data_IF_773203659598
#
_entry.id   IF_773203659598
#
_cell.length_a   1.000
_cell.length_b   1.000
_cell.length_c   1.000
_cell.angle_alpha   90.00
_cell.angle_beta   90.00
_cell.angle_gamma   90.00
#
_symmetry.space_group_name_H-M   'P 1'
#
loop_
_entity.id
_entity.type
_entity.pdbx_description
1 polymer ?
#
# COMPACT_ATOMS: atom_id res chain seq x y z
N UNK A 1 -7.92 -27.13 7.63
CA UNK A 1 -7.87 -26.05 7.92
C UNK A 1 -8.72 -25.20 7.00
N UNK A 2 -9.65 -23.99 7.11
CA UNK A 2 -10.51 -23.61 6.36
C UNK A 2 -10.02 -22.36 5.65
N UNK A 3 -10.44 -21.92 5.05
CA UNK A 3 -9.87 -21.21 3.59
C UNK A 3 -11.13 -19.71 3.93
N UNK A 4 -10.07 -18.49 4.34
CA UNK A 4 -10.87 -16.97 5.10
C UNK A 4 -11.41 -16.60 3.39
N UNK A 5 -12.71 -16.41 3.59
CA UNK A 5 -13.14 -16.06 2.41
C UNK A 5 -13.22 -14.44 2.08
N UNK A 6 -12.43 -14.18 0.76
CA UNK A 6 -12.70 -12.70 0.53
C UNK A 6 -13.81 -12.14 0.31
N UNK A 7 -14.26 -11.26 1.06
CA UNK A 7 -15.86 -10.85 0.39
C UNK A 7 -15.14 -9.10 0.21
N UNK A 8 -15.19 -8.75 -0.86
CA UNK A 8 -15.63 -7.62 -1.71
C UNK A 8 -16.24 -6.53 -0.93
N UNK A 9 -15.13 -5.28 -1.13
CA UNK A 9 -16.20 -3.90 -1.10
C UNK A 9 -15.14 -3.02 -2.35
N UNK A 10 -16.01 -2.99 -3.07
CA UNK A 10 -16.11 -2.52 -4.76
C UNK A 10 -16.62 -1.48 -5.03
N UNK A 11 -16.61 -0.35 -4.45
CA UNK A 11 -17.61 0.90 -4.72
C UNK A 11 -16.71 1.51 -6.44
N UNK A 12 -17.65 0.97 -6.76
CA UNK A 12 -17.26 1.88 -7.96
C UNK A 12 -17.67 3.29 -8.48
N UNK A 13 -17.06 4.16 -8.85
CA UNK A 13 -17.28 5.32 -9.08
C UNK A 13 -17.82 5.17 -10.41
N UNK A 14 -19.24 5.16 -10.38
CA UNK A 14 -20.07 5.47 -11.84
C UNK A 14 -20.26 6.82 -12.37
N UNK A 15 -19.89 7.05 -13.51
CA UNK A 15 -19.62 8.35 -14.37
C UNK A 15 -21.00 8.85 -13.70
N UNK A 16 -20.76 10.92 -13.68
CA UNK A 16 -22.23 11.74 -13.64
C UNK A 16 -22.72 11.57 -14.50
N UNK A 17 -24.01 11.56 -14.58
CA UNK A 17 -24.62 11.93 -15.81
C UNK A 17 -25.04 13.37 -15.84
N UNK A 18 -24.39 13.82 -16.71
CA UNK A 18 -25.13 15.33 -16.99
C UNK A 18 -26.28 15.73 -17.87
N UNK A 19 -27.20 16.02 -17.14
CA UNK A 19 -28.84 16.42 -18.07
C UNK A 19 -28.79 16.98 -19.49
N UNK A 20 -29.29 16.74 -20.47
CA UNK A 20 -29.74 17.34 -21.19
C UNK A 20 -30.70 18.72 -21.59
N UNK A 21 -30.40 19.70 -21.60
CA UNK A 21 -32.05 20.46 -21.89
C UNK A 21 -31.49 20.90 -23.69
N UNK A 22 -32.50 21.09 -25.04
CA UNK A 22 -32.13 21.66 -26.04
C UNK A 22 -32.46 22.68 -26.41
N UNK A 23 -31.91 23.29 -27.54
CA UNK A 23 -32.33 24.36 -28.33
C UNK A 23 -31.32 25.37 -28.26
N UNK A 24 -30.53 25.67 -29.63
CA UNK A 24 -30.76 26.58 -30.31
C UNK A 24 -29.54 26.61 -31.27
N UNK A 25 -29.35 26.79 -32.91
CA UNK A 25 -28.57 26.74 -33.87
C UNK A 25 -28.09 28.04 -34.09
N UNK A 26 -27.03 28.11 -33.98
CA UNK A 26 -26.69 29.07 -35.51
C UNK A 26 -25.09 28.99 -36.01
N UNK A 27 -24.89 28.83 -37.06
CA UNK A 27 -23.97 28.86 -38.02
C UNK A 27 -22.42 30.05 -37.64
N UNK A 28 -21.12 29.37 -37.75
CA UNK A 28 -20.28 29.70 -38.89
C UNK A 28 -19.33 29.40 -38.79
N UNK A 29 -18.25 28.81 -39.73
CA UNK A 29 -16.74 28.62 -40.31
C UNK A 29 -15.77 29.35 -39.24
N UNK A 30 -14.80 28.31 -38.56
CA UNK A 30 -13.64 28.44 -39.52
C UNK A 30 -12.45 27.32 -39.04
N UNK A 31 -11.50 26.37 -40.14
CA UNK A 31 -11.29 25.75 -40.22
C UNK A 31 -9.77 25.53 -39.67
N UNK A 32 -9.34 24.61 -38.62
CA UNK A 32 -8.37 24.29 -38.01
C UNK A 32 -8.51 22.96 -37.85
N UNK A 33 -7.99 22.51 -38.94
CA UNK A 33 -7.29 20.77 -39.09
C UNK A 33 -6.57 20.43 -37.37
N UNK A 34 -7.09 20.09 -36.63
CA UNK A 34 -6.41 19.62 -35.46
C UNK A 34 -5.99 18.00 -36.13
N UNK A 35 -4.69 18.05 -36.02
CA UNK A 35 -4.04 16.89 -36.30
C UNK A 35 -4.45 16.06 -35.18
N UNK A 36 -5.21 15.03 -35.30
CA UNK A 36 -5.86 13.64 -34.44
C UNK A 36 -4.42 13.21 -34.58
N UNK A 37 -3.70 12.99 -33.20
CA UNK A 37 -2.70 12.48 -32.83
C UNK A 37 -2.75 10.95 -32.99
N UNK A 38 -2.15 10.28 -33.67
CA UNK A 38 -1.84 8.63 -33.63
C UNK A 38 -1.97 8.25 -32.57
N UNK A 39 -3.24 7.99 -32.03
CA UNK A 39 -3.77 6.76 -30.93
C UNK A 39 -2.31 5.56 -30.78
N UNK A 40 -1.24 5.61 -30.10
CA UNK A 40 -0.34 4.56 -30.14
C UNK A 40 -1.14 3.20 -29.46
N UNK A 41 -1.67 2.45 -30.41
CA UNK A 41 -2.75 0.93 -30.10
C UNK A 41 -1.98 0.23 -28.95
N UNK A 42 -0.85 0.22 -28.68
CA UNK A 42 -0.11 -0.04 -27.84
C UNK A 42 0.03 -0.17 -26.13
N UNK A 43 -0.49 1.21 -26.13
CA UNK A 43 -0.89 1.71 -24.94
C UNK A 43 -2.00 1.85 -24.32
N UNK A 44 -2.95 0.86 -23.86
CA UNK A 44 -3.76 1.17 -22.41
C UNK A 44 -4.01 1.57 -21.19
N UNK A 45 -3.81 3.01 -21.87
CA UNK A 45 -4.00 3.99 -20.18
C UNK A 45 -5.22 3.18 -19.46
N UNK A 46 -6.65 3.58 -20.64
CA UNK A 46 -7.58 3.48 -19.87
C UNK A 46 -8.11 2.38 -19.11
N UNK A 47 -7.34 1.09 -19.52
CA UNK A 47 -7.88 -0.24 -18.96
C UNK A 47 -6.93 -0.54 -18.18
N UNK A 48 -5.38 -0.19 -18.10
CA UNK A 48 -4.16 -0.74 -17.56
C UNK A 48 -3.61 0.37 -16.66
N UNK A 49 -3.80 1.54 -17.32
CA UNK A 49 -3.14 2.44 -16.35
C UNK A 49 -2.05 2.44 -16.70
N UNK A 50 -1.16 1.98 -17.91
CA UNK A 50 -0.09 2.16 -18.45
C UNK A 50 0.74 3.62 -18.71
N UNK A 51 1.58 4.04 -17.87
CA UNK A 51 2.91 4.40 -18.43
C UNK A 51 4.10 4.00 -18.60
N UNK A 52 4.69 3.94 -19.76
CA UNK A 52 6.17 3.50 -19.77
C UNK A 52 6.94 4.37 -19.37
N UNK A 53 7.69 4.38 -18.29
CA UNK A 53 9.40 4.34 -18.41
C UNK A 53 9.98 4.81 -18.90
N UNK A 54 10.14 5.49 -20.09
CA UNK A 54 11.25 5.65 -21.36
C UNK A 54 12.63 6.64 -21.06
N UNK A 55 12.81 7.05 -19.94
CA UNK A 55 14.49 7.71 -19.53
C UNK A 55 15.17 6.15 -19.06
N UNK A 56 16.20 5.89 -20.03
CA UNK A 56 17.05 5.51 -19.39
C UNK A 56 18.06 5.39 -18.14
N UNK A 57 17.85 6.88 -18.17
CA UNK A 57 18.94 7.32 -17.06
C UNK A 57 17.91 6.94 -15.43
N UNK A 58 16.94 7.33 -15.92
CA UNK A 58 15.93 7.11 -14.33
C UNK A 58 16.04 5.51 -14.41
N UNK A 59 15.64 4.78 -15.43
CA UNK A 59 15.70 3.30 -15.48
C UNK A 59 16.50 2.85 -14.65
N UNK A 60 18.40 3.03 -15.25
CA UNK A 60 19.27 2.60 -14.48
C UNK A 60 19.29 3.10 -13.21
N UNK A 61 18.66 4.58 -12.50
CA UNK A 61 18.79 4.98 -11.25
C UNK A 61 18.20 4.09 -10.56
N UNK A 62 17.15 3.17 -11.04
CA UNK A 62 16.26 2.70 -9.99
C UNK A 62 16.85 1.29 -10.12
N UNK A 63 17.05 1.01 -10.96
CA UNK A 63 18.08 -0.54 -10.53
C UNK A 63 19.27 -0.34 -9.88
N UNK A 64 20.14 0.40 -10.11
CA UNK A 64 21.12 0.85 -9.26
C UNK A 64 21.19 0.92 -7.80
N UNK A 65 19.77 1.38 -7.15
CA UNK A 65 19.15 2.41 -6.21
C UNK A 65 18.46 0.68 -5.43
N UNK A 66 18.23 -0.41 -6.61
CA UNK A 66 17.78 -1.59 -5.68
C UNK A 66 18.96 -2.68 -5.23
N UNK A 67 20.17 -2.21 -5.48
CA UNK A 67 21.06 -3.00 -4.95
C UNK A 67 21.22 -4.44 -5.22
N UNK A 68 21.37 -5.00 -6.51
CA UNK A 68 21.26 -6.24 -6.47
C UNK A 68 22.56 -7.11 -6.78
N UNK A 69 22.33 -8.33 -5.99
CA UNK A 69 23.41 -9.01 -6.23
C UNK A 69 23.44 -10.01 -7.56
N UNK A 70 24.63 -10.84 -7.92
CA UNK A 70 24.69 -11.43 -9.00
C UNK A 70 23.86 -12.64 -8.61
N UNK A 71 23.19 -12.67 -7.14
CA UNK A 71 22.87 -14.32 -6.98
C UNK A 71 21.72 -13.95 -6.98
N UNK A 72 20.51 -12.69 -6.61
CA UNK A 72 19.37 -12.47 -6.74
C UNK A 72 18.33 -13.23 -7.81
N UNK A 73 17.24 -13.68 -7.24
CA UNK A 73 15.75 -13.36 -7.81
C UNK A 73 15.35 -11.88 -7.69
N UNK A 74 14.93 -11.69 -8.80
CA UNK A 74 14.28 -10.45 -8.70
C UNK A 74 12.79 -10.60 -9.83
N UNK A 75 11.92 -9.82 -8.82
CA UNK A 75 10.38 -9.74 -8.98
C UNK A 75 10.18 -8.48 -10.07
N UNK A 76 9.88 -8.41 -11.02
CA UNK A 76 9.61 -7.45 -11.84
C UNK A 76 8.31 -7.60 -11.93
N UNK A 77 7.60 -6.09 -11.08
CA UNK A 77 6.02 -6.42 -11.89
C UNK A 77 5.28 -5.31 -12.52
N UNK A 78 4.89 -5.16 -13.59
CA UNK A 78 4.64 -4.88 -14.54
C UNK A 78 5.71 -4.75 -15.25
N UNK A 79 6.56 -5.31 -16.06
CA UNK A 79 7.67 -4.84 -16.63
C UNK A 79 7.29 -4.08 -18.23
N UNK A 80 6.40 -3.48 -18.38
CA UNK A 80 5.85 -2.63 -19.65
C UNK A 80 6.32 -3.42 -21.39
N UNK A 81 7.08 -2.38 -21.54
CA UNK A 81 8.10 -2.65 -22.94
C UNK A 81 9.21 -3.36 -22.55
N UNK A 82 9.84 -3.72 -21.16
CA UNK A 82 11.13 -4.36 -20.90
C UNK A 82 11.98 -3.31 -20.56
N UNK A 83 12.00 -1.81 -20.42
CA UNK A 83 12.45 -1.15 -20.42
C UNK A 83 13.79 -1.07 -19.06
N UNK A 84 13.05 -1.45 -18.13
CA UNK A 84 13.82 -2.11 -16.50
C UNK A 84 14.26 -3.29 -16.80
N UNK A 85 13.31 -4.28 -17.34
CA UNK A 85 13.91 -6.28 -17.45
C UNK A 85 15.26 -5.92 -18.24
N UNK A 86 15.02 -5.13 -19.09
CA UNK A 86 16.84 -5.30 -19.97
C UNK A 86 18.30 -4.66 -19.10
N UNK A 87 17.86 -3.93 -17.85
CA UNK A 87 18.79 -3.59 -17.24
C UNK A 87 19.06 -4.30 -15.93
N UNK A 88 17.72 -4.92 -15.38
CA UNK A 88 17.23 -5.61 -14.40
C UNK A 88 18.45 -6.96 -15.18
N UNK A 89 18.24 -7.81 -15.80
CA UNK A 89 18.95 -9.05 -16.40
C UNK A 89 20.06 -9.45 -16.49
N UNK A 90 21.20 -8.50 -16.50
CA UNK A 90 22.55 -8.47 -16.72
C UNK A 90 22.97 -8.31 -15.12
N UNK A 91 22.61 -8.17 -14.46
CA UNK A 91 22.61 -7.60 -12.67
C UNK A 91 22.43 -8.62 -12.12
N UNK A 92 21.53 -9.48 -12.04
CA UNK A 92 20.95 -11.11 -11.00
C UNK A 92 21.29 -12.12 -11.87
N UNK A 93 20.48 -13.43 -10.86
CA UNK A 93 20.57 -14.43 -11.37
C UNK A 93 19.09 -14.45 -12.33
N UNK A 94 18.13 -14.18 -11.97
CA UNK A 94 16.99 -14.54 -12.78
C UNK A 94 16.19 -13.53 -12.41
N UNK A 95 15.25 -13.11 -13.40
CA UNK A 95 14.22 -12.14 -13.41
C UNK A 95 13.09 -12.57 -13.38
N UNK A 96 12.20 -12.80 -12.38
CA UNK A 96 10.54 -13.17 -13.01
C UNK A 96 9.78 -12.16 -13.06
N UNK A 97 9.07 -11.47 -14.38
CA UNK A 97 8.64 -10.93 -14.76
C UNK A 97 7.06 -11.15 -14.30
N UNK A 98 6.15 -10.17 -13.68
CA UNK A 98 4.55 -10.80 -13.64
C UNK A 98 4.00 -9.31 -14.16
N UNK A 99 3.15 -9.82 -15.75
CA UNK A 99 2.37 -9.02 -16.31
C UNK A 99 1.02 -9.53 -16.67
N UNK A 100 0.08 -8.09 -16.53
CA UNK A 100 -1.33 -8.67 -16.75
C UNK A 100 -1.62 -8.42 -18.04
N UNK A 101 -0.71 -7.57 -18.97
CA UNK A 101 -1.12 -7.66 -20.25
C UNK A 101 -0.22 -8.50 -21.86
N UNK A 102 -0.89 -9.46 -22.26
CA UNK A 102 -0.40 -10.30 -22.73
C UNK A 102 0.18 -9.76 -23.89
N UNK A 103 -0.01 -8.21 -24.46
CA UNK A 103 0.72 -8.22 -25.16
C UNK A 103 2.59 -7.47 -24.77
N UNK A 104 2.01 -6.97 -23.71
CA UNK A 104 3.34 -6.54 -23.03
C UNK A 104 4.64 -7.81 -22.29
N UNK A 105 3.60 -8.35 -22.38
CA UNK A 105 4.87 -10.13 -21.84
C UNK A 105 5.49 -10.07 -23.41
N UNK A 106 4.64 -10.19 -24.39
CA UNK A 106 5.18 -10.65 -25.54
C UNK A 106 6.21 -9.56 -26.28
N UNK A 107 5.95 -8.32 -26.26
CA UNK A 107 7.00 -7.39 -26.15
C UNK A 107 8.83 -7.67 -25.25
N UNK A 108 7.96 -7.77 -23.92
CA UNK A 108 9.28 -7.91 -23.03
C UNK A 108 9.97 -9.56 -23.43
N UNK A 109 9.77 -10.70 -24.02
CA UNK A 109 9.82 -12.11 -24.57
C UNK A 109 10.66 -11.59 -25.97
N UNK A 110 10.08 -10.80 -26.68
CA UNK A 110 10.58 -10.58 -28.29
C UNK A 110 11.93 -9.61 -27.96
N UNK A 111 12.30 -8.63 -26.83
CA UNK A 111 13.11 -7.83 -26.85
C UNK A 111 14.46 -8.40 -26.34
N UNK A 112 14.38 -9.51 -25.71
CA UNK A 112 15.40 -10.51 -24.81
C UNK A 112 15.75 -11.91 -25.74
N UNK A 113 15.08 -11.72 -26.95
CA UNK A 113 14.91 -13.05 -27.86
C UNK A 113 16.46 -13.06 -28.73
N UNK A 114 17.05 -13.93 -28.32
CA UNK A 114 18.35 -14.32 -28.64
C UNK A 114 19.46 -13.63 -28.05
N UNK A 115 19.58 -12.99 -27.21
CA UNK A 115 20.03 -12.98 -26.17
C UNK A 115 21.25 -13.42 -24.77
N UNK A 116 22.28 -14.02 -24.47
CA UNK A 116 22.65 -14.65 -23.51
C UNK A 116 21.32 -14.66 -22.15
N UNK A 117 20.46 -12.83 -22.00
CA UNK A 117 19.83 -13.20 -20.90
C UNK A 117 18.03 -13.81 -21.14
N UNK A 118 18.14 -14.11 -22.36
CA UNK A 118 16.48 -14.92 -22.46
C UNK A 118 16.40 -15.71 -21.54
N UNK A 119 17.59 -16.66 -21.04
CA UNK A 119 17.36 -18.23 -20.25
C UNK A 119 17.26 -17.14 -18.82
N UNK A 120 17.23 -16.45 -18.23
CA UNK A 120 16.44 -15.46 -16.98
C UNK A 120 15.61 -15.36 -16.76
N UNK A 121 15.20 -14.54 -18.24
CA UNK A 121 13.67 -13.86 -17.78
C UNK A 121 12.61 -15.24 -17.82
N UNK A 122 11.78 -15.33 -16.94
CA UNK A 122 10.42 -16.29 -16.83
C UNK A 122 9.08 -14.88 -16.39
N UNK A 123 8.23 -15.11 -17.13
CA UNK A 123 6.87 -14.57 -17.28
C UNK A 123 5.88 -15.28 -16.57
N UNK A 124 4.82 -14.53 -15.44
CA UNK A 124 4.02 -14.84 -15.53
C UNK A 124 2.84 -13.89 -15.97
N UNK A 125 1.99 -14.47 -16.66
CA UNK A 125 0.65 -13.91 -16.64
C UNK A 125 -0.23 -13.83 -15.99
N UNK A 126 -0.82 -12.66 -15.36
CA UNK A 126 -1.89 -12.97 -14.70
C UNK A 126 -2.14 -11.44 -14.15
N UNK A 127 -3.08 -11.51 -12.84
CA UNK A 127 -3.37 -10.50 -12.17
C UNK A 127 -2.33 -10.72 -10.86
N UNK A 128 -1.22 -9.47 -10.48
CA UNK A 128 -0.26 -9.32 -9.53
C UNK A 128 -0.67 -9.65 -8.00
N UNK A 129 -2.15 -8.92 -7.80
CA UNK A 129 -2.74 -9.37 -6.40
C UNK A 129 -2.99 -10.73 -6.38
N UNK A 130 -3.24 -11.19 -7.36
CA UNK A 130 -4.33 -13.01 -6.88
C UNK A 130 -2.95 -13.73 -7.54
N UNK A 131 -1.93 -13.48 -8.26
CA UNK A 131 -1.24 -14.48 -8.71
C UNK A 131 -0.39 -15.18 -7.77
N UNK A 132 -0.11 -16.34 -7.68
CA UNK A 132 1.15 -16.99 -6.65
C UNK A 132 2.24 -16.77 -7.09
N UNK A 133 2.79 -15.94 -5.92
CA UNK A 133 4.17 -15.82 -6.34
C UNK A 133 5.60 -16.34 -6.00
N UNK A 134 6.50 -16.85 -6.78
CA UNK A 134 7.72 -17.86 -6.72
C UNK A 134 8.89 -17.04 -5.57
N UNK A 135 9.57 -17.66 -4.66
CA UNK A 135 10.43 -16.96 -4.09
C UNK A 135 11.35 -15.80 -4.80
N UNK A 136 11.36 -14.68 -4.07
CA UNK A 136 12.24 -13.41 -5.11
C UNK A 136 13.20 -13.09 -3.58
N UNK A 137 14.49 -12.09 -4.07
CA UNK A 137 14.78 -11.34 -2.95
C UNK A 137 14.29 -9.89 -2.93
N UNK A 138 14.84 -9.66 -4.59
CA UNK A 138 14.10 -8.13 -4.28
C UNK A 138 13.30 -7.54 -5.29
N UNK A 139 12.02 -7.17 -5.32
CA UNK A 139 10.76 -6.72 -6.23
C UNK A 139 11.50 -5.52 -6.37
N UNK A 140 11.00 -5.26 -8.21
CA UNK A 140 11.20 -3.85 -8.66
C UNK A 140 9.76 -3.47 -9.46
N UNK A 141 9.31 -2.28 -9.53
CA UNK A 141 8.07 -2.12 -10.08
C UNK A 141 7.95 -0.67 -10.31
N UNK A 142 7.31 -0.55 -12.08
CA UNK A 142 6.41 0.24 -12.49
C UNK A 142 5.03 0.51 -12.28
N UNK A 143 4.79 -0.08 -11.38
CA UNK A 143 3.13 -0.84 -11.71
C UNK A 143 2.32 0.70 -11.73
N UNK A 144 1.13 0.24 -12.62
CA UNK A 144 -0.06 1.29 -12.18
C UNK A 144 -0.07 1.81 -10.74
N UNK A 145 -0.89 3.20 -10.78
CA UNK A 145 -1.25 3.32 -9.45
C UNK A 145 -1.74 2.92 -8.77
N UNK A 146 -3.28 2.31 -9.63
CA UNK A 146 -4.69 1.55 -8.62
C UNK A 146 -4.01 0.50 -8.03
N UNK A 147 -3.18 -0.49 -8.07
CA UNK A 147 -2.82 -1.38 -7.39
C UNK A 147 -1.79 -1.20 -6.33
N UNK A 148 -1.55 0.08 -6.04
CA UNK A 148 0.00 0.46 -5.27
C UNK A 148 -0.59 -0.17 -3.77
N UNK A 149 -1.48 0.11 -3.49
CA UNK A 149 -1.62 -0.15 -1.84
C UNK A 149 -1.82 -1.60 -1.71
N UNK A 150 -2.28 -2.91 -2.58
CA UNK A 150 -2.75 -3.85 -2.66
C UNK A 150 -1.08 -4.87 -2.54
N UNK A 151 -0.27 -4.15 -3.70
CA UNK A 151 1.47 -4.40 -3.94
C UNK A 151 1.85 -4.08 -2.78
N UNK A 152 1.94 -3.61 -2.10
CA UNK A 152 2.65 -3.17 -1.08
C UNK A 152 2.28 -3.95 0.09
N UNK A 153 0.78 -4.19 0.76
CA UNK A 153 0.51 -5.18 1.34
C UNK A 153 1.10 -6.56 0.95
N UNK A 154 0.78 -7.04 -0.24
CA UNK A 154 1.07 -8.60 -0.67
C UNK A 154 2.38 -9.07 -0.68
N UNK A 155 3.65 -7.86 -1.07
CA UNK A 155 4.56 -7.54 -0.42
C UNK A 155 5.18 -7.90 1.01
N UNK A 156 4.48 -7.16 2.26
CA UNK A 156 4.85 -7.74 3.60
C UNK A 156 4.21 -8.74 3.99
N UNK A 157 3.25 -9.23 3.30
CA UNK A 157 2.57 -10.86 3.24
C UNK A 157 3.48 -12.00 2.85
N UNK A 158 4.29 -11.49 1.82
CA UNK A 158 4.89 -12.44 1.13
C UNK A 158 6.34 -13.40 2.20
N UNK A 159 5.94 -15.10 1.95
CA UNK A 159 6.98 -15.67 2.60
C UNK A 159 7.37 -16.83 1.73
N UNK A 160 8.79 -16.45 1.29
CA UNK A 160 9.79 -16.20 3.11
C UNK A 160 10.13 -14.49 2.48
N UNK A 161 10.18 -14.16 3.92
CA UNK A 161 10.42 -12.63 3.99
C UNK A 161 11.65 -12.08 2.91
N UNK A 162 11.28 -10.88 1.90
CA UNK A 162 12.23 -10.10 1.19
C UNK A 162 12.87 -9.66 1.51
N UNK A 163 14.30 -9.48 0.80
CA UNK A 163 15.07 -8.51 1.34
C UNK A 163 14.61 -7.29 1.15
N UNK A 164 14.28 -6.59 0.25
CA UNK A 164 13.73 -5.13 -0.08
C UNK A 164 13.04 -5.26 -1.56
N UNK A 165 12.18 -4.17 -1.11
CA UNK A 165 11.52 -3.64 -2.62
C UNK A 165 11.64 -2.41 -3.46
N UNK A 166 12.11 -2.37 -4.57
CA UNK A 166 12.19 -0.71 -4.80
C UNK A 166 11.00 -0.45 -5.95
N UNK A 167 9.95 0.52 -5.38
CA UNK A 167 8.50 0.79 -6.11
C UNK A 167 8.39 2.14 -6.90
N UNK A 168 8.14 2.33 -7.85
CA UNK A 168 7.54 3.57 -7.96
C UNK A 168 6.26 4.10 -7.91
N UNK A 169 5.75 4.79 -7.53
CA UNK A 169 4.43 5.49 -6.59
C UNK A 169 4.14 7.26 -7.07
N UNK A 170 2.75 7.44 -7.50
CA UNK A 170 2.65 8.77 -7.57
C UNK A 170 3.25 9.85 -6.31
N UNK A 171 3.89 10.90 -6.08
CA UNK A 171 4.75 11.30 -5.24
C UNK A 171 3.62 11.74 -4.23
N UNK A 172 2.38 11.85 -3.95
CA UNK A 172 1.58 11.85 -2.48
C UNK A 172 1.73 10.28 -2.15
N UNK A 173 0.98 9.42 -2.75
CA UNK A 173 1.23 7.79 -2.08
C UNK A 173 2.43 7.50 -1.52
N UNK A 174 3.60 7.86 -2.34
CA UNK A 174 4.97 7.88 -1.77
C UNK A 174 5.63 8.72 -0.72
N UNK A 175 5.09 9.48 -1.05
CA UNK A 175 5.62 11.04 0.77
C UNK A 175 4.57 10.04 1.99
N UNK A 176 3.25 9.79 1.44
CA UNK A 176 2.39 9.18 2.75
C UNK A 176 3.21 7.92 3.07
N UNK A 177 3.82 6.82 2.27
CA UNK A 177 4.54 5.52 3.06
C UNK A 177 5.67 6.00 4.04
N UNK A 178 6.35 7.21 3.83
CA UNK A 178 7.49 8.01 4.27
C UNK A 178 6.94 8.92 5.71
N UNK A 179 5.55 9.07 5.48
CA UNK A 179 5.41 10.38 6.44
C UNK A 179 5.48 9.78 7.77
N UNK A 180 6.02 10.64 8.43
CA UNK A 180 6.17 10.71 10.15
C UNK A 180 5.57 10.62 11.09
N UNK A 181 4.86 10.07 12.12
CA UNK A 181 4.22 10.85 13.25
C UNK A 181 3.82 12.16 13.20
N UNK A 182 2.71 12.79 13.25
CA UNK A 182 3.06 14.16 13.69
C UNK A 182 2.95 14.82 12.32
N UNK A 183 3.04 14.24 11.48
CA UNK A 183 3.43 15.23 9.88
C UNK A 183 2.12 15.37 9.19
N UNK A 184 1.74 16.02 7.90
CA UNK A 184 0.47 16.46 7.80
C UNK A 184 0.34 15.32 6.69
N UNK A 185 1.16 14.85 6.19
CA UNK A 185 0.69 12.85 5.67
C UNK A 185 0.90 11.76 5.99
N UNK A 186 0.91 11.61 7.67
CA UNK A 186 0.65 10.75 8.24
C UNK A 186 -0.67 9.95 8.31
N UNK A 187 -0.54 9.13 8.03
CA UNK A 187 -2.15 8.25 8.21
C UNK A 187 -2.18 6.84 8.34
N UNK A 188 -3.22 6.39 8.17
CA UNK A 188 -3.06 4.63 8.25
C UNK A 188 -2.31 3.42 7.69
N UNK A 189 -2.33 4.21 6.12
CA UNK A 189 -1.07 3.51 5.15
C UNK A 189 -0.10 3.86 5.74
N UNK A 190 0.84 5.14 6.10
CA UNK A 190 1.75 4.64 7.34
C UNK A 190 2.07 4.26 8.33
N UNK A 191 1.04 4.32 9.10
CA UNK A 191 0.97 3.58 9.98
C UNK A 191 1.21 1.82 9.89
N UNK A 192 0.98 1.24 9.44
CA UNK A 192 0.68 -0.28 9.02
C UNK A 192 2.10 -0.50 7.94
N UNK A 193 2.34 0.60 7.13
CA UNK A 193 3.40 0.19 6.15
C UNK A 193 4.52 -0.38 7.40
N UNK A 194 4.62 0.68 8.11
CA UNK A 194 6.15 1.41 9.04
C UNK A 194 6.02 0.13 9.91
N UNK A 195 4.42 0.08 10.59
CA UNK A 195 4.88 -1.04 11.33
C UNK A 195 5.17 -2.81 10.62
N UNK A 196 5.60 -3.10 9.47
CA UNK A 196 6.15 -4.13 9.15
C UNK A 196 7.25 -3.94 8.30
N UNK A 197 7.82 -2.75 7.92
CA UNK A 197 8.88 -2.27 7.38
C UNK A 197 9.39 -0.93 7.43
N UNK A 198 11.15 -0.79 6.72
CA UNK A 198 11.69 0.10 6.78
C UNK A 198 10.99 0.71 5.61
N UNK A 199 10.81 2.15 5.42
CA UNK A 199 10.26 2.62 4.35
C UNK A 199 11.17 4.10 3.96
N UNK A 200 12.17 3.93 2.58
CA UNK A 200 12.44 5.46 2.46
C UNK A 200 12.19 5.90 0.77
N UNK A 201 12.06 7.18 1.08
CA UNK A 201 12.02 7.75 -0.49
C UNK A 201 13.68 7.68 -0.85
N UNK A 202 13.69 7.34 -2.30
CA UNK A 202 14.59 7.13 -2.88
C UNK A 202 15.02 8.36 -3.71
N UNK A 203 14.35 8.57 -4.81
CA UNK A 203 14.40 9.83 -5.98
C UNK A 203 12.97 9.77 -6.24
N UNK A 204 12.81 11.49 -6.62
CA UNK A 204 12.00 12.38 -7.29
C UNK A 204 12.01 11.34 -8.86
N UNK A 205 10.50 11.40 -9.73
CA UNK A 205 10.86 10.85 -11.02
C UNK A 205 9.63 12.06 -11.52
N UNK A 206 9.84 12.91 -12.76
CA UNK A 206 9.48 13.90 -13.54
C UNK A 206 8.21 13.33 -14.17
N UNK A 207 6.80 13.76 -14.78
CA UNK A 207 6.27 13.01 -15.30
C UNK A 207 6.17 12.96 -16.65
N UNK A 208 7.78 14.17 -17.50
CA UNK A 208 8.12 13.79 -18.56
C UNK A 208 9.12 12.22 -18.90
N UNK A 209 9.47 11.86 -17.53
CA UNK A 209 9.75 10.41 -18.01
C UNK A 209 8.97 9.03 -18.83
N UNK A 210 7.91 9.48 -19.12
CA UNK A 210 6.39 8.52 -19.46
C UNK A 210 6.28 8.75 -20.84
N UNK A 211 6.04 7.64 -21.20
CA UNK A 211 4.97 7.93 -22.12
C UNK A 211 3.57 6.28 -22.71
N UNK A 212 2.30 7.06 -22.21
CA UNK A 212 1.78 8.92 -22.17
C UNK A 212 2.53 9.14 -21.02
N UNK A 213 2.43 10.68 -20.55
CA UNK A 213 3.22 11.18 -19.36
C UNK A 213 1.74 10.47 -18.32
N UNK A 214 2.19 10.82 -16.78
CA UNK A 214 0.92 10.77 -16.13
C UNK A 214 0.90 12.55 -15.51
N UNK A 215 -0.39 12.31 -15.12
CA UNK A 215 -1.35 13.83 -14.46
C UNK A 215 0.05 14.21 -12.89
N UNK A 216 0.09 13.34 -12.82
CA UNK A 216 1.02 13.29 -11.33
C UNK A 216 2.78 13.10 -11.41
N UNK A 217 3.00 13.63 -10.88
CA UNK A 217 4.82 13.53 -10.32
C UNK A 217 4.87 11.62 -9.72
N UNK A 218 6.18 11.20 -10.04
CA UNK A 218 6.15 10.06 -9.55
C UNK A 218 7.32 10.25 -8.23
N UNK A 219 7.38 9.03 -7.56
CA UNK A 219 8.53 8.60 -6.68
C UNK A 219 9.14 7.07 -6.74
N UNK A 220 10.46 6.93 -6.05
CA UNK A 220 10.62 5.42 -6.08
C UNK A 220 10.69 5.53 -4.50
N UNK A 221 10.36 4.62 -3.91
CA UNK A 221 10.52 4.24 -2.68
C UNK A 221 10.93 2.80 -2.55
N UNK A 222 11.95 2.70 -1.54
CA UNK A 222 12.45 1.41 -1.37
C UNK A 222 11.84 1.17 0.22
N UNK A 223 11.22 0.20 0.24
CA UNK A 223 10.70 -0.76 1.32
C UNK A 223 11.61 -2.22 1.94
N UNK A 224 12.02 -2.01 3.06
CA UNK A 224 12.81 -3.14 3.71
C UNK A 224 12.21 -3.86 4.82
N UNK A 225 11.39 -4.88 4.79
CA UNK A 225 9.97 -5.70 5.47
C UNK A 225 11.10 -6.33 6.89
N UNK A 226 10.40 -6.25 7.81
CA UNK A 226 11.50 -6.59 9.01
C UNK A 226 11.39 -8.20 9.06
N UNK A 227 12.39 -8.30 9.56
CA UNK A 227 12.52 -9.76 9.70
C UNK A 227 13.62 -10.18 10.87
N UNK A 228 12.93 -11.10 11.73
CA UNK A 228 11.73 -11.29 11.89
C UNK A 228 10.79 -10.24 11.80
N UNK A 229 9.37 -10.34 10.81
CA UNK A 229 7.95 -9.66 11.56
C UNK A 229 7.73 -9.79 12.65
N UNK A 230 6.98 -8.38 13.48
CA UNK A 230 6.63 -8.22 14.49
C UNK A 230 5.68 -9.39 14.76
N UNK A 231 5.52 -9.69 15.82
CA UNK A 231 4.83 -10.94 16.49
C UNK A 231 3.35 -10.30 16.68
N UNK A 232 2.98 -9.21 15.81
CA UNK A 232 1.24 -8.69 15.53
C UNK A 232 0.53 -9.11 14.25
N UNK A 233 -0.16 -9.21 14.45
CA UNK A 233 -1.43 -9.92 12.95
C UNK A 233 -1.71 -8.88 12.27
N UNK A 234 -2.13 -8.52 11.50
CA UNK A 234 -1.80 -7.46 10.25
C UNK A 234 -3.77 -6.87 10.52
N UNK A 235 -4.37 -7.48 10.80
CA UNK A 235 -5.63 -7.59 10.60
C UNK A 235 -6.01 -7.07 11.68
N UNK A 236 -5.76 -7.11 12.90
CA UNK A 236 -5.99 -6.73 14.61
C UNK A 236 -5.14 -5.74 14.61
N UNK A 237 -4.01 -4.97 14.26
CA UNK A 237 -3.40 -3.87 13.80
C UNK A 237 -3.96 -3.22 13.10
N UNK A 238 -4.48 -3.05 11.79
CA UNK A 238 -5.26 -2.72 10.94
C UNK A 238 -6.90 -2.29 11.35
N UNK A 239 -7.43 -2.92 11.94
CA UNK A 239 -8.65 -3.20 12.78
C UNK A 239 -8.12 -1.85 13.43
N UNK A 240 -7.96 -1.67 14.76
CA UNK A 240 -7.12 -0.51 15.60
C UNK A 240 -7.17 0.50 14.88
N UNK A 241 -6.28 0.68 13.65
CA UNK A 241 -5.82 1.43 12.57
C UNK A 241 -7.07 2.18 12.37
N UNK A 242 -8.05 1.45 12.16
CA UNK A 242 -9.10 1.55 10.90
C UNK A 242 -10.44 2.58 11.66
N UNK A 243 -10.33 2.27 13.25
CA UNK A 243 -11.19 3.51 13.99
C UNK A 243 -10.69 4.53 14.42
N UNK A 244 -9.03 4.67 14.91
CA UNK A 244 -8.16 5.58 14.96
C UNK A 244 -7.96 6.29 14.07
N UNK A 245 -7.67 5.95 13.12
CA UNK A 245 -7.31 6.94 12.03
C UNK A 245 -8.52 7.20 10.90
N UNK A 246 -9.73 6.80 11.46
CA UNK A 246 -11.41 7.23 10.70
C UNK A 246 -11.37 9.22 10.93
N UNK A 247 -10.84 9.27 12.09
CA UNK A 247 -10.80 10.92 12.54
C UNK A 247 -9.39 11.07 13.17
N UNK A 248 -8.81 10.89 12.67
CA UNK A 248 -7.48 11.53 13.12
C UNK A 248 -7.17 12.59 13.73
N UNK A 249 -7.81 13.74 13.47
CA UNK A 249 -7.41 14.95 14.57
C UNK A 249 -8.49 14.91 15.23
N UNK A 250 -9.39 14.14 15.92
CA UNK A 250 -10.27 13.89 16.82
C UNK A 250 -9.50 13.18 17.96
N UNK A 251 -9.90 13.09 19.32
CA UNK A 251 -9.43 12.40 20.53
C UNK A 251 -9.92 11.02 20.18
N UNK A 252 -8.91 9.98 20.73
CA UNK A 252 -9.34 9.07 20.85
C UNK A 252 -10.85 8.02 21.59
N UNK A 253 -10.84 8.75 22.81
CA UNK A 253 -11.85 8.77 23.09
C UNK A 253 -13.04 9.19 22.28
N UNK A 254 -13.65 10.25 21.29
CA UNK A 254 -14.31 10.32 20.36
C UNK A 254 -14.20 9.34 19.08
N UNK A 255 -13.01 9.00 18.63
CA UNK A 255 -12.97 8.28 17.55
C UNK A 255 -13.68 6.81 18.02
N UNK A 256 -13.41 6.35 18.94
CA UNK A 256 -14.06 5.18 19.64
C UNK A 256 -15.74 5.39 19.90
N UNK A 257 -15.97 6.46 20.28
CA UNK A 257 -17.52 6.92 19.63
C UNK A 257 -17.93 6.69 18.50
N UNK A 258 -17.40 6.54 17.46
CA UNK A 258 -18.27 6.06 15.98
C UNK A 258 -18.87 5.17 16.22
N UNK A 259 -19.82 5.18 14.87
CA UNK A 259 -20.80 4.20 14.45
C UNK A 259 -20.52 3.37 14.28
N UNK A 260 -20.93 1.93 15.20
CA UNK A 260 -20.58 0.52 14.64
C UNK A 260 -19.42 -0.01 15.97
N UNK A 261 -18.16 0.74 16.34
CA UNK A 261 -17.27 0.58 16.90
C UNK A 261 -18.06 0.00 18.21
N UNK A 262 -18.67 0.08 18.92
CA UNK A 262 -19.51 0.19 20.23
C UNK A 262 -19.61 -1.77 19.57
N UNK A 263 -20.54 -2.26 18.53
CA UNK A 263 -21.13 -3.21 18.41
C UNK A 263 -19.64 -4.05 18.28
N UNK A 264 -18.84 -3.72 17.45
CA UNK A 264 -17.55 -4.50 16.83
C UNK A 264 -17.40 -4.93 18.34
N UNK A 265 -16.86 -4.40 19.18
CA UNK A 265 -16.11 -4.72 20.12
C UNK A 265 -16.71 -5.22 20.95
N UNK A 266 -17.95 -5.14 21.64
CA UNK A 266 -18.70 -5.77 22.12
C UNK A 266 -19.47 -7.31 21.69
N UNK A 267 -18.83 -7.81 20.30
CA UNK A 267 -19.04 -9.07 19.93
C UNK A 267 -17.56 -9.42 20.04
N UNK A 268 -16.67 -8.88 19.35
CA UNK A 268 -15.59 -9.39 19.51
C UNK A 268 -14.96 -10.09 21.19
N UNK A 269 -15.33 -9.09 21.90
CA UNK A 269 -15.23 -9.11 23.70
C UNK A 269 -15.83 -10.55 23.99
N UNK A 270 -16.97 -10.59 23.58
CA UNK A 270 -17.96 -11.79 23.64
C UNK A 270 -17.38 -13.21 22.95
N UNK A 271 -17.35 -13.10 21.93
CA UNK A 271 -16.32 -14.38 21.53
C UNK A 271 -14.87 -14.61 22.03
N UNK A 272 -14.43 -13.19 22.74
CA UNK A 272 -13.07 -13.76 23.02
C UNK A 272 -13.49 -14.61 24.94
N UNK A 273 -14.62 -14.19 25.12
CA UNK A 273 -15.16 -14.59 26.79
C UNK A 273 -15.46 -16.00 26.20
N UNK A 274 -15.95 -16.31 25.47
CA UNK A 274 -16.42 -17.51 25.13
C UNK A 274 -15.20 -18.41 24.80
N UNK A 275 -14.25 -17.89 24.03
CA UNK A 275 -13.24 -18.62 23.51
C UNK A 275 -12.18 -19.25 24.99
N UNK A 276 -12.06 -18.35 25.94
CA UNK A 276 -11.31 -18.23 26.68
C UNK A 276 -12.36 -18.62 28.24
N UNK A 277 -13.43 -19.26 28.05
CA UNK A 277 -14.60 -19.79 29.29
C UNK A 277 -14.52 -18.91 30.39
N UNK A 278 -14.81 -17.50 30.09
CA UNK A 278 -15.32 -16.36 30.90
C UNK A 278 -16.65 -16.30 30.65
N UNK A 279 -16.81 -15.83 32.01
CA UNK A 279 -18.48 -15.55 32.54
C UNK A 279 -17.82 -13.80 32.15
N UNK A 280 -19.23 -13.55 31.57
CA UNK A 280 -19.77 -12.10 30.90
C UNK A 280 -20.94 -11.58 32.17
N UNK A 281 -20.41 -10.75 33.15
CA UNK A 281 -21.06 -9.79 33.28
C UNK A 281 -22.37 -9.14 33.04
N UNK A 282 -23.63 -9.45 33.83
CA UNK A 282 -25.48 -9.39 33.26
C UNK A 282 -25.07 -7.60 32.59
N UNK A 283 -23.97 -6.58 33.64
CA UNK A 283 -24.35 -5.39 33.50
C UNK A 283 -23.19 -5.19 32.46
N UNK A 284 -22.32 -5.97 31.81
CA UNK A 284 -21.51 -5.22 30.92
C UNK A 284 -21.52 -4.75 29.92
N UNK A 285 -20.43 -3.32 30.08
CA UNK A 285 -21.10 -2.33 29.10
C UNK A 285 -19.76 -2.30 28.42
N UNK A 286 -19.40 -2.62 27.23
CA UNK A 286 -18.29 -2.09 26.17
C UNK A 286 -17.95 -0.63 26.19
N UNK A 287 -18.87 0.28 26.37
CA UNK A 287 -18.20 1.26 26.24
C UNK A 287 -17.28 1.80 27.75
N UNK A 288 -17.82 1.33 28.80
CA UNK A 288 -17.63 1.58 30.26
C UNK A 288 -15.44 1.40 29.93
N UNK A 289 -16.10 -0.56 29.34
CA UNK A 289 -14.67 -1.13 29.33
C UNK A 289 -13.54 -0.10 28.30
N UNK A 290 -13.73 0.37 26.90
CA UNK A 290 -13.06 1.37 26.16
C UNK A 290 -12.97 2.72 26.87
N UNK A 291 -13.50 3.05 28.04
CA UNK A 291 -13.57 4.42 28.47
C UNK A 291 -12.26 4.54 29.92
N UNK A 292 -12.31 3.44 30.50
CA UNK A 292 -11.67 2.85 30.97
C UNK A 292 -10.16 2.65 30.67
N UNK A 293 -9.93 1.24 29.75
CA UNK A 293 -8.72 1.36 29.17
C UNK A 293 -7.93 2.88 28.50
N UNK A 294 -8.98 3.69 28.07
CA UNK A 294 -8.38 4.55 27.24
C UNK A 294 -7.45 5.70 28.25
N UNK A 295 -8.56 5.92 29.46
CA UNK A 295 -8.42 6.14 30.42
C UNK A 295 -7.12 6.14 30.85
N UNK A 296 -7.08 5.07 31.52
CA UNK A 296 -5.83 4.28 32.37
C UNK A 296 -4.46 4.35 31.64
N UNK A 297 -4.55 4.19 30.52
CA UNK A 297 -3.49 4.14 29.59
C UNK A 297 -2.68 5.10 29.16
N UNK A 298 -1.69 5.19 30.16
CA UNK A 298 -0.73 6.41 29.25
C UNK A 298 -0.17 6.11 28.44
N UNK A 299 0.40 7.20 27.36
CA UNK A 299 1.18 7.22 26.47
C UNK A 299 2.95 7.33 26.56
N UNK A 300 3.30 6.14 26.20
CA UNK A 300 4.65 5.69 26.68
C UNK A 300 5.77 7.36 26.29
N UNK A 301 6.55 6.95 27.13
CA UNK A 301 7.52 8.38 27.31
C UNK A 301 8.39 8.43 26.49
N UNK A 302 8.67 9.28 25.60
CA UNK A 302 9.61 10.07 24.27
C UNK A 302 10.93 9.79 25.26
N UNK A 303 11.11 10.26 26.55
CA UNK A 303 12.44 10.21 26.43
C UNK A 303 12.43 9.60 28.27
N UNK A 304 13.78 9.16 28.79
CA UNK A 304 13.48 8.41 30.28
C UNK A 304 13.52 10.20 30.86
N UNK A 305 13.20 10.71 30.62
CA UNK A 305 13.27 11.77 31.98
C UNK A 305 12.02 12.34 31.74
N UNK A 306 10.92 11.98 31.02
CA UNK A 306 9.57 12.35 31.06
C UNK A 306 8.85 11.69 32.18
N UNK A 307 8.91 12.09 33.17
CA UNK A 307 8.03 11.63 34.39
C UNK A 307 6.93 11.70 35.05
N UNK A 308 6.57 13.20 34.90
CA UNK A 308 5.52 13.63 35.81
C UNK A 308 3.81 13.91 35.34
N UNK A 309 3.07 13.70 33.73
CA UNK A 309 2.65 14.30 33.74
C UNK A 309 2.49 13.77 31.89
N UNK A 310 2.17 12.19 31.83
CA UNK A 310 1.51 11.50 30.35
C UNK A 310 0.43 11.72 29.96
N UNK A 311 0.07 12.39 28.94
CA UNK A 311 -1.29 11.68 28.85
C UNK A 311 -1.90 10.47 28.58
N UNK A 312 -3.69 11.03 29.25
CA UNK A 312 -4.38 9.12 29.11
C UNK A 312 -4.10 9.16 26.94
N UNK A 313 -4.11 8.37 26.69
CA UNK A 313 -4.67 7.63 25.69
C UNK A 313 -6.10 7.87 24.72
N UNK A 314 -7.34 8.30 25.69
CA UNK A 314 -8.61 9.03 25.82
C UNK A 314 -8.39 10.26 25.20
N UNK A 315 -7.43 11.70 25.67
CA UNK A 315 -6.69 12.56 24.87
C UNK A 315 -6.37 12.87 23.61
N UNK A 316 -5.36 12.11 23.32
CA UNK A 316 -4.73 11.56 22.42
C UNK A 316 -5.06 11.48 21.05
N UNK A 317 -4.08 12.08 20.04
CA UNK A 317 -5.06 11.91 18.75
C UNK A 317 -3.86 10.64 17.41
N UNK A 318 -4.83 10.11 16.82
CA UNK A 318 -3.83 9.49 15.82
C UNK A 318 -2.72 9.82 14.77
N UNK A 319 -2.88 11.42 14.74
CA UNK A 319 -2.46 12.20 14.03
C UNK A 319 -1.09 12.13 14.18
N UNK A 320 -0.82 12.41 15.79
CA UNK A 320 0.44 12.34 16.67
C UNK A 320 1.20 11.24 17.35
N UNK A 321 0.01 9.99 17.53
CA UNK A 321 0.61 8.88 17.77
C UNK A 321 1.63 7.78 16.99
N UNK A 322 2.82 7.65 17.04
CA UNK A 322 3.64 6.91 16.95
C UNK A 322 3.51 5.56 16.60
N UNK A 323 4.06 4.12 15.50
CA UNK A 323 4.12 3.40 15.58
C UNK A 323 4.31 2.23 16.77
N UNK A 324 4.70 2.38 17.90
CA UNK A 324 4.86 2.08 18.97
C UNK A 324 4.12 2.67 20.18
N UNK A 325 3.27 3.48 20.10
CA UNK A 325 2.10 4.14 20.52
C UNK A 325 0.86 3.37 20.51
N UNK A 326 0.98 3.53 18.86
CA UNK A 326 -0.12 2.61 18.31
C UNK A 326 -0.18 0.88 18.91
N UNK A 327 0.97 0.35 19.01
CA UNK A 327 1.18 -0.92 19.70
C UNK A 327 0.90 -0.79 20.97
N UNK A 328 1.51 -0.09 21.76
CA UNK A 328 1.07 0.09 23.57
C UNK A 328 -0.43 -0.18 23.63
N UNK A 329 -1.27 0.81 22.61
CA UNK A 329 -2.72 1.36 22.96
C UNK A 329 -3.31 0.06 22.21
N UNK A 330 -2.68 -1.00 21.20
CA UNK A 330 -3.77 -2.15 20.93
C UNK A 330 -3.06 -3.03 22.24
N UNK A 331 -2.04 -3.17 22.65
CA UNK A 331 -1.75 -3.78 23.87
C UNK A 331 -2.91 -4.05 24.99
N UNK A 332 -2.80 -2.67 25.24
CA UNK A 332 -3.67 -2.13 26.62
C UNK A 332 -5.05 -2.53 26.33
N UNK A 333 -5.85 -2.86 24.88
CA UNK A 333 -7.55 -3.30 24.71
C UNK A 333 -7.12 -4.65 24.50
N UNK A 334 -5.87 -5.26 23.96
CA UNK A 334 -5.37 -6.81 23.59
C UNK A 334 -5.44 -7.99 25.25
N UNK A 335 -5.02 -7.14 26.59
CA UNK A 335 -4.70 -7.80 27.65
C UNK A 335 -5.83 -7.50 28.35
N UNK A 336 -6.83 -6.41 28.03
CA UNK A 336 -8.23 -6.55 28.49
C UNK A 336 -8.81 -7.50 28.04
N UNK A 337 -8.82 -8.18 27.36
CA UNK A 337 -9.99 -9.24 25.89
C UNK A 337 -10.50 -8.66 25.03
N UNK A 338 -10.21 -6.95 24.51
CA UNK A 338 -10.62 -6.46 23.48
C UNK A 338 -10.01 -6.94 22.53
N UNK A 339 -10.73 -7.14 21.35
CA UNK A 339 -9.68 -7.44 19.99
C UNK A 339 -10.39 -6.51 18.61
N UNK A 340 -9.99 -6.40 17.73
CA UNK A 340 -10.42 -5.80 16.37
C UNK A 340 -10.33 -6.33 15.12
N UNK A 341 -10.00 -7.65 15.05
CA UNK A 341 -10.40 -8.49 14.04
C UNK A 341 -11.17 -10.01 15.05
#
# INVERSE_FOLDING_TARGET
MPKATSQTFTRSHGPVSASKRPGAAKADASGSAATSGARNHLFNTEKFGQHILTNPLVAQGIVDKAELKPTDVVLEVGPGTGNLTVKILPVCKRVVACEMDPRMAAEVQKRVLGTPQQKKLEIILGDFVKADLPYFDVCISNTPYQISSPLVFKLLSHRPVIRSAVLMFQREFALRLCAAPGSKLWCRLSANVQMYARVEHVMKVGKGNFRPPPQVESSVVRIRPHDPPPPVKFEEYDGLNRVVFSRMHKTLRACFKAKGVKEMVDKNYRTWCAVNERLIEDDFDAWKLIDEILAETLVPAKTLDEDEQRPAFADSRAAALSGNDLLELLRAFNVRGVHFA
#
